data_IF_962234744782
#
_entry.id   IF_962234744782
#
_cell.length_a   1.000
_cell.length_b   1.000
_cell.length_c   1.000
_cell.angle_alpha   90.00
_cell.angle_beta   90.00
_cell.angle_gamma   90.00
#
_symmetry.space_group_name_H-M   'P 1'
#
loop_
_entity.id
_entity.type
_entity.pdbx_description
1 polymer ?
#
# COMPACT_ATOMS: atom_id res chain seq x y z
N UNK A 1 -18.47 20.90 2.25
CA UNK A 1 -17.96 19.70 1.80
C UNK A 1 -18.14 18.41 2.58
N UNK A 2 -18.04 17.17 1.54
CA UNK A 2 -18.35 16.07 2.53
C UNK A 2 -17.65 15.34 3.40
N UNK A 3 -17.62 14.72 4.71
CA UNK A 3 -17.13 14.53 5.62
C UNK A 3 -16.52 12.73 5.34
N UNK A 4 -15.27 12.44 6.07
CA UNK A 4 -14.82 11.55 6.23
C UNK A 4 -15.38 9.98 6.47
N UNK A 5 -16.77 9.93 6.60
CA UNK A 5 -17.45 8.91 6.77
C UNK A 5 -18.54 9.11 5.17
N UNK A 6 -19.00 10.25 4.65
CA UNK A 6 -19.75 10.35 3.45
C UNK A 6 -19.21 9.93 2.29
N UNK A 7 -17.01 10.00 2.16
CA UNK A 7 -16.06 9.20 1.30
C UNK A 7 -15.83 7.80 1.80
N UNK A 8 -16.01 7.07 2.74
CA UNK A 8 -15.87 6.02 2.91
C UNK A 8 -17.18 5.17 2.55
N UNK A 9 -18.41 5.98 2.91
CA UNK A 9 -19.78 5.12 2.17
C UNK A 9 -19.94 5.28 0.96
N UNK A 10 -19.24 6.28 -0.23
CA UNK A 10 -19.04 6.55 -1.56
C UNK A 10 -18.58 5.19 -2.04
N UNK A 11 -16.78 5.22 -1.53
CA UNK A 11 -16.37 4.40 -1.66
C UNK A 11 -16.77 2.67 -1.33
N UNK A 12 -17.53 2.27 -0.25
CA UNK A 12 -18.53 1.16 -0.07
C UNK A 12 -19.81 0.95 -1.49
N UNK A 13 -20.07 1.49 -1.96
CA UNK A 13 -20.67 2.11 -2.90
C UNK A 13 -20.60 1.43 -3.79
N UNK A 14 -19.10 2.16 -4.32
CA UNK A 14 -18.68 1.74 -5.59
C UNK A 14 -18.37 0.44 -5.49
N UNK A 15 -17.46 -0.46 -4.83
CA UNK A 15 -17.17 -1.51 -4.21
C UNK A 15 -18.19 -2.42 -4.85
N UNK A 16 -19.64 -2.15 -4.05
CA UNK A 16 -20.48 -2.77 -4.13
C UNK A 16 -21.08 -3.17 -5.80
N UNK A 17 -21.32 -1.92 -6.12
CA UNK A 17 -21.45 -2.25 -7.81
C UNK A 17 -20.79 -2.66 -8.54
N UNK A 18 -19.22 -2.67 -8.80
CA UNK A 18 -18.54 -3.06 -9.24
C UNK A 18 -18.46 -5.00 -8.67
N UNK A 19 -19.10 -5.10 -7.83
CA UNK A 19 -18.60 -6.83 -7.52
C UNK A 19 -20.36 -7.31 -7.83
N UNK A 20 -21.20 -6.30 -7.36
CA UNK A 20 -22.47 -6.80 -8.26
C UNK A 20 -22.63 -6.67 -9.33
N UNK A 21 -21.43 -5.98 -10.73
CA UNK A 21 -21.71 -6.01 -11.70
C UNK A 21 -20.98 -7.46 -11.85
N UNK A 22 -19.86 -7.85 -11.62
CA UNK A 22 -19.06 -9.22 -11.70
C UNK A 22 -20.45 -10.14 -11.74
N UNK A 23 -20.81 -10.33 -10.28
CA UNK A 23 -21.80 -11.51 -9.77
C UNK A 23 -23.01 -11.42 -10.94
N UNK A 24 -23.68 -10.39 -11.53
CA UNK A 24 -24.55 -10.43 -12.47
C UNK A 24 -23.70 -10.91 -13.64
N UNK A 25 -22.60 -10.65 -14.35
CA UNK A 25 -22.35 -11.63 -15.51
C UNK A 25 -21.83 -13.23 -15.18
N UNK A 26 -21.14 -13.04 -13.77
CA UNK A 26 -21.25 -14.63 -13.80
C UNK A 26 -22.29 -15.55 -13.91
N UNK A 27 -23.98 -14.74 -13.06
CA UNK A 27 -25.02 -15.46 -13.21
C UNK A 27 -25.50 -15.55 -14.47
N UNK A 28 -25.73 -14.61 -15.55
CA UNK A 28 -25.65 -14.90 -16.26
C UNK A 28 -25.33 -15.31 -17.76
N UNK A 29 -23.72 -15.40 -17.73
CA UNK A 29 -23.21 -15.49 -18.78
C UNK A 29 -22.98 -17.66 -18.83
N UNK A 30 -23.59 -18.02 -17.50
CA UNK A 30 -23.91 -19.52 -17.31
C UNK A 30 -21.84 -20.06 -17.50
N UNK A 31 -21.05 -19.28 -17.38
CA UNK A 31 -19.84 -19.77 -17.14
C UNK A 31 -19.38 -20.57 -16.07
N UNK A 32 -18.91 -21.72 -16.32
CA UNK A 32 -18.37 -22.75 -15.49
C UNK A 32 -17.60 -21.79 -14.42
N UNK A 33 -16.15 -21.36 -15.25
CA UNK A 33 -15.55 -20.22 -14.82
C UNK A 33 -15.83 -18.99 -14.24
N UNK A 34 -17.03 -18.47 -14.57
CA UNK A 34 -17.46 -17.37 -14.49
C UNK A 34 -17.13 -16.61 -13.12
N UNK A 35 -17.20 -17.46 -12.22
CA UNK A 35 -17.00 -16.74 -10.64
C UNK A 35 -15.94 -16.51 -9.98
N UNK A 36 -14.93 -16.55 -11.21
CA UNK A 36 -13.28 -16.29 -10.82
C UNK A 36 -13.40 -14.66 -11.35
N UNK A 37 -14.57 -14.12 -11.73
CA UNK A 37 -14.87 -12.63 -12.58
C UNK A 37 -14.69 -11.99 -11.03
N UNK A 38 -15.84 -12.15 -10.00
CA UNK A 38 -16.29 -11.08 -9.48
C UNK A 38 -14.80 -11.12 -7.94
N UNK A 39 -14.51 -12.90 -8.05
CA UNK A 39 -12.98 -12.65 -7.09
C UNK A 39 -12.48 -11.88 -7.35
N UNK A 40 -11.93 -11.57 -9.05
CA UNK A 40 -11.36 -10.81 -9.28
C UNK A 40 -11.17 -9.37 -9.07
N UNK A 41 -12.56 -8.59 -9.33
CA UNK A 41 -12.84 -7.32 -8.51
C UNK A 41 -12.20 -6.98 -6.66
N UNK A 42 -12.55 -8.30 -6.41
CA UNK A 42 -12.81 -8.45 -5.03
C UNK A 42 -11.10 -8.35 -4.64
N UNK A 43 -10.06 -8.67 -5.09
CA UNK A 43 -9.12 -8.73 -4.45
C UNK A 43 -8.05 -7.89 -5.19
N UNK A 44 -8.52 -7.20 -5.89
CA UNK A 44 -8.23 -5.67 -6.78
C UNK A 44 -8.75 -4.25 -6.30
N UNK A 45 -10.41 -4.64 -5.43
CA UNK A 45 -10.60 -3.50 -4.34
C UNK A 45 -10.36 -3.75 -3.23
N UNK A 46 -10.00 -4.56 -2.56
CA UNK A 46 -9.81 -4.86 -1.42
C UNK A 46 -9.26 -4.37 -0.65
N UNK A 47 -8.09 -3.17 -0.88
CA UNK A 47 -8.17 -2.22 -0.06
C UNK A 47 -8.88 -0.95 -0.28
N UNK A 48 -9.56 -0.47 0.42
CA UNK A 48 -10.57 0.74 0.43
C UNK A 48 -9.88 1.89 0.06
N UNK A 49 -8.41 1.71 -0.22
CA UNK A 49 -7.39 3.02 -0.35
C UNK A 49 -7.79 3.18 -2.14
N UNK A 50 -8.11 4.58 -2.39
CA UNK A 50 -8.49 5.03 -4.06
C UNK A 50 -7.13 5.33 -4.32
N UNK A 51 -6.47 4.62 -5.56
CA UNK A 51 -5.38 4.63 -6.27
C UNK A 51 -4.67 3.89 -6.52
N UNK A 52 -4.59 2.81 -5.53
CA UNK A 52 -3.77 1.94 -5.94
C UNK A 52 -4.31 0.54 -6.26
N UNK A 53 -5.65 0.55 -7.12
CA UNK A 53 -6.10 -0.26 -7.59
C UNK A 53 -5.44 -0.95 -8.90
N UNK A 54 -4.72 0.07 -9.98
CA UNK A 54 -4.07 0.23 -10.66
C UNK A 54 -2.96 -0.86 -10.37
N UNK A 55 -2.12 -0.39 -9.69
CA UNK A 55 -0.67 -1.57 -9.14
C UNK A 55 -1.05 -2.64 -8.72
N UNK A 56 -2.35 -2.68 -8.25
CA UNK A 56 -3.34 -4.05 -7.74
C UNK A 56 -3.58 -4.88 -9.05
N UNK A 57 -4.26 -3.78 -10.03
CA UNK A 57 -4.71 -4.61 -11.83
C UNK A 57 -3.63 -5.12 -12.34
N UNK A 58 -2.55 -4.40 -11.96
CA UNK A 58 -1.33 -5.03 -13.05
C UNK A 58 -0.52 -6.09 -12.35
N UNK A 59 -0.42 -5.83 -10.83
CA UNK A 59 0.51 -6.92 -10.63
C UNK A 59 -0.83 -8.19 -10.39
N UNK A 60 -1.72 -8.46 -10.37
CA UNK A 60 -2.93 -9.40 -10.82
C UNK A 60 -2.96 -9.55 -11.88
N UNK A 61 -2.57 -9.22 -13.58
CA UNK A 61 -2.59 -9.40 -14.41
C UNK A 61 -1.31 -9.88 -14.77
N UNK A 62 -0.08 -9.73 -14.21
CA UNK A 62 1.38 -10.10 -14.14
C UNK A 62 1.17 -11.65 -13.44
N UNK A 63 0.81 -11.63 -12.05
CA UNK A 63 1.03 -12.61 -11.25
C UNK A 63 -0.17 -13.88 -11.72
N UNK A 64 -1.09 -13.50 -12.18
CA UNK A 64 -1.99 -14.62 -13.21
C UNK A 64 -1.04 -15.06 -14.58
N UNK A 65 -0.39 -14.19 -15.20
CA UNK A 65 -0.07 -14.77 -16.40
C UNK A 65 1.04 -15.22 -16.02
N UNK A 66 2.02 -15.11 -15.18
CA UNK A 66 3.74 -15.87 -14.37
C UNK A 66 2.90 -17.10 -14.17
N UNK A 67 2.16 -16.87 -12.97
CA UNK A 67 1.41 -18.37 -12.59
C UNK A 67 0.69 -19.64 -13.18
N UNK A 68 -0.10 -18.81 -14.41
CA UNK A 68 -0.41 -19.60 -15.51
C UNK A 68 0.63 -20.61 -16.42
N UNK A 69 1.61 -19.87 -16.79
CA UNK A 69 3.04 -20.09 -17.46
C UNK A 69 3.73 -21.27 -16.67
N UNK A 70 3.75 -20.89 -15.01
CA UNK A 70 4.69 -22.04 -14.32
C UNK A 70 3.82 -23.06 -14.19
N UNK A 71 2.34 -22.81 -13.83
CA UNK A 71 1.10 -23.98 -13.99
C UNK A 71 1.63 -25.32 -15.06
N UNK A 72 1.89 -24.52 -16.64
CA UNK A 72 1.42 -25.35 -17.13
C UNK A 72 3.22 -26.19 -17.29
N UNK A 73 4.32 -25.28 -16.78
CA UNK A 73 5.57 -26.17 -16.78
C UNK A 73 5.38 -27.35 -15.64
N UNK A 74 4.76 -26.57 -14.47
CA UNK A 74 4.90 -27.45 -13.30
C UNK A 74 3.48 -28.96 -13.45
N UNK A 75 2.54 -28.65 -14.33
CA UNK A 75 1.75 -29.86 -15.12
C UNK A 75 2.59 -30.81 -15.85
N UNK A 76 3.59 -30.73 -17.05
CA UNK A 76 3.53 -31.05 -17.54
C UNK A 76 4.96 -31.85 -16.88
N UNK A 77 5.67 -31.37 -15.97
CA UNK A 77 6.71 -32.20 -15.02
C UNK A 77 5.87 -33.41 -14.47
N UNK A 78 4.83 -33.34 -13.61
CA UNK A 78 3.86 -33.92 -12.75
C UNK A 78 3.48 -34.48 -13.93
N UNK A 79 2.78 -34.44 -15.37
CA UNK A 79 2.39 -35.32 -16.13
C UNK A 79 3.63 -36.75 -15.72
N UNK A 80 4.33 -36.36 -15.98
CA UNK A 80 5.61 -37.76 -15.96
C UNK A 80 5.93 -38.42 -14.93
N UNK A 81 6.13 -37.30 -13.76
CA UNK A 81 6.40 -37.72 -11.92
C UNK A 81 5.12 -37.37 -11.30
N UNK A 82 4.02 -38.20 -11.15
CA UNK A 82 3.11 -38.18 -10.25
C UNK A 82 3.24 -37.92 -8.91
N UNK A 83 3.96 -39.19 -8.75
CA UNK A 83 4.89 -39.25 -7.25
C UNK A 83 4.99 -38.35 -6.57
N UNK A 84 5.91 -37.11 -7.26
CA UNK A 84 6.21 -35.75 -6.92
C UNK A 84 5.18 -34.98 -6.02
N UNK A 85 3.80 -34.84 -6.61
CA UNK A 85 2.66 -34.39 -6.20
C UNK A 85 2.54 -33.79 -4.85
N UNK A 86 2.30 -34.89 -3.95
CA UNK A 86 2.89 -34.10 -2.33
C UNK A 86 4.04 -33.58 -1.99
N UNK A 87 5.44 -33.44 -2.24
CA UNK A 87 6.62 -32.90 -2.54
C UNK A 87 6.43 -31.03 -2.61
N UNK A 88 5.58 -31.42 -3.79
CA UNK A 88 5.56 -29.71 -4.61
C UNK A 88 4.26 -29.08 -3.91
N UNK A 89 2.77 -29.78 -3.62
CA UNK A 89 2.13 -29.13 -2.98
C UNK A 89 2.36 -28.55 -1.03
N UNK A 90 3.46 -29.09 -0.72
CA UNK A 90 3.76 -28.84 0.60
C UNK A 90 4.60 -28.27 0.52
N UNK A 91 5.12 -27.46 -0.72
CA UNK A 91 6.09 -26.29 -1.30
C UNK A 91 5.05 -25.31 -1.41
N UNK A 92 4.75 -25.21 -2.18
CA UNK A 92 3.20 -24.81 -2.35
C UNK A 92 2.45 -23.71 -1.39
N UNK A 93 1.99 -24.74 -0.52
CA UNK A 93 1.64 -24.11 1.07
C UNK A 93 2.17 -23.51 1.86
N UNK A 94 3.39 -23.52 1.89
CA UNK A 94 4.57 -22.74 2.48
C UNK A 94 5.01 -21.93 1.82
N UNK A 95 5.14 -21.24 0.38
CA UNK A 95 5.11 -20.94 -0.45
C UNK A 95 4.60 -19.58 -0.38
N UNK A 96 2.97 -20.09 -0.28
CA UNK A 96 1.86 -19.47 -0.32
C UNK A 96 1.65 -18.54 1.19
N UNK A 97 1.85 -19.01 2.37
CA UNK A 97 2.30 -18.71 3.61
C UNK A 97 3.36 -17.89 3.29
N UNK A 98 4.38 -17.96 3.45
CA UNK A 98 5.28 -16.65 3.13
C UNK A 98 4.97 -15.95 1.80
N UNK A 99 4.69 -15.89 0.83
CA UNK A 99 4.19 -14.55 -0.03
C UNK A 99 3.10 -13.99 0.64
N UNK A 100 2.10 -14.54 1.61
CA UNK A 100 0.92 -13.70 2.26
C UNK A 100 1.33 -12.80 2.85
N UNK A 101 2.89 -12.66 3.23
CA UNK A 101 3.57 -10.97 3.91
C UNK A 101 4.36 -10.15 3.03
N UNK A 102 4.55 -10.68 1.93
CA UNK A 102 5.64 -10.15 0.54
C UNK A 102 4.56 -9.40 -0.19
N UNK A 103 4.55 -9.11 -1.32
CA UNK A 103 4.38 -8.30 -2.55
C UNK A 103 3.48 -8.81 -3.04
N UNK A 104 2.24 -8.59 -3.25
CA UNK A 104 0.99 -9.07 -3.85
C UNK A 104 1.15 -9.79 -4.94
N UNK A 105 2.00 -9.56 -5.94
CA UNK A 105 2.40 -9.95 -7.17
C UNK A 105 2.73 -11.78 -6.50
N UNK A 106 3.34 -11.81 -5.91
CA UNK A 106 4.17 -13.31 -5.42
C UNK A 106 2.94 -13.84 -5.02
N UNK A 107 2.26 -13.26 -3.98
CA UNK A 107 1.25 -14.36 -3.82
C UNK A 107 0.01 -14.97 -4.30
N UNK A 108 -0.12 -13.39 -5.57
CA UNK A 108 -1.32 -13.94 -6.63
C UNK A 108 -0.67 -15.54 -7.82
N UNK A 109 0.30 -14.62 -8.14
CA UNK A 109 1.28 -16.38 -8.49
C UNK A 109 0.89 -16.96 -8.23
N UNK A 110 1.58 -17.33 -6.92
CA UNK A 110 1.66 -19.36 -6.10
C UNK A 110 0.01 -19.70 -6.14
N UNK A 111 -0.72 -18.75 -5.60
CA UNK A 111 -2.22 -18.76 -5.61
C UNK A 111 -2.78 -19.40 -6.71
N UNK A 112 -2.31 -19.02 -7.97
CA UNK A 112 -2.73 -18.88 -9.49
C UNK A 112 -2.19 -20.32 -9.64
N UNK A 113 -1.20 -20.55 -9.54
CA UNK A 113 -0.23 -22.17 -9.85
C UNK A 113 -0.92 -22.88 -8.67
N UNK A 114 -1.50 -22.93 -7.59
CA UNK A 114 -1.85 -23.95 -6.52
C UNK A 114 -3.29 -24.57 -7.21
N UNK A 115 -3.97 -23.28 -7.18
CA UNK A 115 -5.10 -23.40 -7.99
C UNK A 115 -5.10 -24.26 -8.76
N UNK A 116 -4.52 -24.13 -10.23
CA UNK A 116 -4.65 -24.78 -11.31
C UNK A 116 -4.21 -26.18 -11.30
N UNK A 117 -3.09 -26.65 -10.12
CA UNK A 117 -2.46 -27.82 -10.06
C UNK A 117 -3.50 -28.82 -9.15
N UNK A 118 -4.66 -28.13 -8.06
CA UNK A 118 -4.95 -28.42 -7.43
C UNK A 118 -6.58 -28.85 -8.28
N UNK A 119 -6.99 -28.08 -9.58
CA UNK A 119 -7.92 -28.45 -10.13
C UNK A 119 -8.06 -29.32 -10.73
N UNK A 120 -6.54 -29.84 -11.25
CA UNK A 120 -6.29 -30.80 -12.65
C UNK A 120 -6.19 -32.27 -11.64
N UNK A 121 -6.18 -32.78 -10.51
CA UNK A 121 -5.78 -33.17 -9.75
C UNK A 121 -6.82 -33.37 -9.20
N UNK A 122 -8.12 -32.32 -8.99
CA UNK A 122 -9.41 -33.21 -7.74
C UNK A 122 -10.50 -33.08 -8.81
N UNK A 123 -10.58 -32.37 -10.22
CA UNK A 123 -11.65 -32.43 -11.13
C UNK A 123 -11.38 -33.57 -12.32
N UNK A 124 -11.53 -34.66 -12.01
CA UNK A 124 -11.54 -36.19 -12.85
C UNK A 124 -12.59 -35.72 -14.19
N UNK A 125 -12.94 -34.49 -14.62
CA UNK A 125 -14.59 -34.87 -15.32
C UNK A 125 -14.09 -33.20 -16.47
N UNK A 126 -12.81 -32.38 -16.52
CA UNK A 126 -12.89 -31.64 -17.55
C UNK A 126 -11.66 -32.09 -18.23
N UNK A 127 -11.77 -32.22 -19.54
CA UNK A 127 -11.10 -33.07 -20.65
C UNK A 127 -10.27 -31.88 -21.37
N UNK A 128 -10.28 -30.58 -20.71
CA UNK A 128 -8.80 -29.73 -21.57
C UNK A 128 -7.94 -28.66 -20.53
N UNK A 129 -7.37 -28.92 -19.57
CA UNK A 129 -6.24 -28.08 -18.85
C UNK A 129 -6.21 -26.49 -19.63
N UNK A 130 -6.11 -26.49 -20.80
CA UNK A 130 -5.85 -25.48 -21.75
C UNK A 130 -6.82 -24.45 -21.64
N UNK A 131 -7.93 -25.42 -21.71
CA UNK A 131 -9.15 -24.33 -21.71
C UNK A 131 -9.85 -23.94 -20.25
N UNK A 132 -9.17 -24.22 -19.11
CA UNK A 132 -9.24 -24.30 -17.38
C UNK A 132 -8.70 -22.93 -17.68
N UNK A 133 -7.32 -23.52 -18.47
CA UNK A 133 -6.05 -21.86 -17.71
C UNK A 133 -6.61 -20.63 -18.86
N UNK A 134 -6.77 -21.21 -20.14
CA UNK A 134 -7.33 -19.43 -20.97
C UNK A 134 -8.47 -19.43 -20.79
N UNK A 135 -9.54 -19.83 -19.98
CA UNK A 135 -11.02 -19.14 -19.14
C UNK A 135 -10.71 -18.68 -17.65
N UNK A 136 -9.54 -19.11 -17.16
CA UNK A 136 -9.02 -18.30 -15.94
C UNK A 136 -8.25 -16.44 -16.35
N UNK A 137 -7.44 -17.02 -16.77
CA UNK A 137 -6.71 -15.64 -17.99
C UNK A 137 -7.53 -14.84 -18.77
N UNK A 138 -8.84 -15.39 -19.00
CA UNK A 138 -10.15 -14.35 -19.57
C UNK A 138 -10.79 -13.58 -18.61
N UNK A 139 -11.03 -14.45 -17.42
CA UNK A 139 -12.03 -13.96 -16.39
C UNK A 139 -10.90 -12.89 -15.27
N UNK A 140 -10.04 -12.93 -15.14
CA UNK A 140 -9.01 -12.08 -14.74
C UNK A 140 -8.98 -10.50 -15.58
N UNK A 141 -8.81 -11.00 -17.00
CA UNK A 141 -8.90 -10.14 -18.15
C UNK A 141 -10.31 -9.11 -18.35
N UNK A 142 -11.30 -10.07 -17.82
CA UNK A 142 -12.67 -9.33 -17.51
C UNK A 142 -12.97 -8.84 -16.20
N UNK A 143 -12.34 -8.77 -15.25
CA UNK A 143 -12.28 -8.52 -13.90
C UNK A 143 -11.66 -7.54 -13.65
N UNK A 144 -10.61 -6.90 -14.48
CA UNK A 144 -9.82 -6.12 -14.21
C UNK A 144 -10.74 -5.09 -15.14
N UNK A 145 -10.81 -5.12 -16.53
CA UNK A 145 -11.39 -4.60 -17.35
C UNK A 145 -13.02 -3.90 -16.53
N UNK A 146 -13.59 -4.70 -15.96
CA UNK A 146 -14.75 -4.04 -15.05
C UNK A 146 -14.26 -2.99 -14.06
N UNK A 147 -13.41 -3.60 -13.33
CA UNK A 147 -12.70 -2.58 -12.52
C UNK A 147 -12.08 -1.53 -13.20
N UNK A 148 -11.43 -1.29 -14.15
CA UNK A 148 -10.85 0.06 -14.84
C UNK A 148 -11.78 0.70 -15.41
N UNK A 149 -13.04 0.69 -16.16
CA UNK A 149 -14.10 1.11 -16.29
C UNK A 149 -14.85 1.77 -15.27
N UNK A 150 -15.20 0.93 -14.51
CA UNK A 150 -15.46 2.03 -13.60
C UNK A 150 -14.89 2.97 -12.73
N UNK A 151 -13.71 2.54 -12.38
CA UNK A 151 -12.70 3.30 -11.78
C UNK A 151 -12.49 4.98 -12.90
N UNK A 152 -12.13 4.47 -14.48
CA UNK A 152 -12.26 5.67 -15.25
C UNK A 152 -13.00 6.38 -15.14
N UNK A 153 -14.19 6.00 -15.87
CA UNK A 153 -15.49 6.61 -16.47
C UNK A 153 -16.52 7.09 -15.56
N UNK A 154 -16.61 5.99 -14.13
CA UNK A 154 -17.52 6.62 -13.58
C UNK A 154 -16.92 7.19 -12.33
N UNK A 155 -15.95 6.75 -11.54
CA UNK A 155 -15.79 7.55 -10.42
C UNK A 155 -14.42 8.05 -10.29
N UNK A 156 -13.71 8.65 -11.52
CA UNK A 156 -12.42 9.56 -11.43
C UNK A 156 -12.87 10.78 -11.30
N UNK A 157 -13.79 11.66 -11.15
CA UNK A 157 -14.54 12.89 -10.71
C UNK A 157 -14.85 12.52 -9.06
N UNK A 158 -15.05 12.08 -8.30
CA UNK A 158 -15.18 11.82 -6.99
C UNK A 158 -14.29 11.33 -6.35
N UNK A 159 -13.06 10.98 -6.45
CA UNK A 159 -11.81 10.59 -5.76
C UNK A 159 -10.33 11.68 -5.88
N UNK A 160 -10.80 12.94 -7.12
CA UNK A 160 -9.95 13.98 -6.73
C UNK A 160 -9.90 15.07 -5.10
N UNK A 161 -11.13 14.94 -4.69
CA UNK A 161 -11.47 15.82 -3.51
C UNK A 161 -11.55 15.35 -2.19
N UNK A 162 -11.38 13.50 -2.29
CA UNK A 162 -11.38 13.37 -0.79
C UNK A 162 -9.83 12.72 -0.42
N UNK A 163 -8.71 12.17 -0.83
CA UNK A 163 -7.77 11.83 -0.37
C UNK A 163 -7.33 13.18 -0.18
N UNK A 164 -7.06 14.12 -0.75
CA UNK A 164 -6.01 15.86 -0.55
C UNK A 164 -6.95 16.22 0.65
N UNK A 165 -8.19 15.95 0.96
CA UNK A 165 -8.81 16.99 1.88
C UNK A 165 -9.19 16.03 3.26
N UNK A 166 -8.86 15.28 3.33
CA UNK A 166 -8.87 14.14 4.17
C UNK A 166 -7.59 14.28 4.98
N UNK A 167 -6.41 14.07 3.87
CA UNK A 167 -4.89 14.23 4.44
C UNK A 167 -4.77 15.64 4.80
N UNK A 168 -5.24 16.40 4.34
CA UNK A 168 -5.10 18.16 4.87
C UNK A 168 -5.41 17.87 5.49
N UNK A 169 -6.36 18.15 6.53
CA UNK A 169 -6.94 18.24 7.71
C UNK A 169 -6.26 17.55 8.77
N UNK A 170 -5.75 16.66 8.63
CA UNK A 170 -4.81 15.22 9.41
C UNK A 170 -3.38 16.04 9.64
N UNK A 171 -2.69 16.72 8.42
CA UNK A 171 -1.70 16.85 8.08
C UNK A 171 -1.77 18.43 8.74
N UNK A 172 -2.51 19.03 8.60
CA UNK A 172 -2.78 20.17 9.28
C UNK A 172 -2.54 20.13 11.26
N UNK A 173 -3.59 19.62 11.47
CA UNK A 173 -3.43 19.56 12.65
C UNK A 173 -2.12 18.38 13.37
N UNK A 174 -1.51 18.35 12.70
CA UNK A 174 -0.11 17.22 12.64
C UNK A 174 0.94 18.69 12.60
N UNK A 175 0.41 19.33 12.10
CA UNK A 175 1.70 20.68 12.27
C UNK A 175 1.72 21.80 13.38
N UNK A 176 0.27 22.07 12.97
CA UNK A 176 -0.33 22.34 14.81
C UNK A 176 0.41 22.37 15.97
N UNK A 177 0.16 20.78 15.76
CA UNK A 177 0.71 20.03 17.27
C UNK A 177 2.04 20.05 17.43
N UNK A 178 2.87 20.13 16.38
CA UNK A 178 3.99 19.88 16.59
C UNK A 178 4.59 21.44 16.66
N UNK A 179 3.87 22.47 16.14
CA UNK A 179 4.52 23.66 16.29
C UNK A 179 4.01 24.34 17.84
N UNK A 180 2.95 23.73 18.29
CA UNK A 180 2.67 23.97 19.92
C UNK A 180 3.45 23.38 20.41
N UNK A 181 4.00 22.52 20.39
CA UNK A 181 5.03 21.59 21.34
C UNK A 181 6.42 22.34 21.01
N UNK A 182 6.75 22.30 20.35
CA UNK A 182 7.99 23.65 19.82
C UNK A 182 7.92 24.80 20.60
N UNK A 183 6.95 25.39 20.46
CA UNK A 183 6.93 26.86 21.32
C UNK A 183 6.40 26.44 22.43
N UNK A 184 6.13 25.18 23.20
CA UNK A 184 6.82 25.22 24.31
C UNK A 184 7.84 25.05 25.09
N UNK A 185 8.28 23.85 23.90
CA UNK A 185 9.85 23.93 24.30
C UNK A 185 10.65 24.88 23.94
N UNK A 186 10.33 25.79 23.57
CA UNK A 186 11.06 26.79 23.41
C UNK A 186 11.09 28.16 24.82
N UNK A 187 9.82 27.71 25.16
CA UNK A 187 9.10 28.60 26.28
C UNK A 187 10.30 27.94 27.86
N UNK A 188 10.65 26.70 27.88
CA UNK A 188 11.24 26.18 28.46
C UNK A 188 12.78 25.99 28.68
N UNK A 189 13.47 26.41 29.48
CA UNK A 189 14.92 26.44 29.29
C UNK A 189 15.63 25.63 29.29
N UNK A 190 15.54 24.14 29.50
CA UNK A 190 15.95 22.86 29.29
C UNK A 190 15.33 22.16 27.83
N UNK A 191 15.92 22.34 27.02
CA UNK A 191 15.54 21.04 25.70
C UNK A 191 16.18 20.14 25.69
N UNK A 192 15.98 18.79 26.08
CA UNK A 192 16.14 17.52 25.85
C UNK A 192 16.50 16.63 24.84
N UNK A 193 17.45 16.45 24.55
CA UNK A 193 17.51 15.24 22.77
C UNK A 193 16.57 14.49 22.78
N UNK A 194 16.31 13.56 23.77
CA UNK A 194 15.12 12.63 23.69
C UNK A 194 13.40 13.32 23.30
N UNK A 195 13.22 15.00 24.17
CA UNK A 195 12.28 15.60 23.88
C UNK A 195 12.05 15.83 22.57
N UNK A 196 13.34 16.06 22.06
CA UNK A 196 13.96 16.59 20.24
C UNK A 196 13.05 15.19 19.27
N UNK A 197 13.84 14.51 19.46
CA UNK A 197 13.58 12.81 19.08
C UNK A 197 12.09 12.77 19.00
N UNK A 198 11.26 12.72 20.54
CA UNK A 198 9.96 12.18 20.24
C UNK A 198 8.80 13.46 19.85
N UNK A 199 9.72 14.55 18.97
CA UNK A 199 8.56 14.97 17.83
C UNK A 199 9.72 15.22 16.92
N UNK A 200 10.41 15.04 16.53
CA UNK A 200 11.24 14.70 14.83
C UNK A 200 10.53 12.96 14.46
N UNK A 201 10.68 12.20 15.29
CA UNK A 201 10.13 10.96 14.76
C UNK A 201 9.26 10.50 14.38
N UNK A 202 7.59 10.91 14.82
CA UNK A 202 6.10 11.47 13.78
C UNK A 202 6.51 12.26 12.84
N UNK A 203 7.11 13.03 12.89
CA UNK A 203 7.27 14.06 11.50
C UNK A 203 8.34 13.19 10.27
N UNK A 204 9.58 12.17 10.49
CA UNK A 204 10.15 11.47 9.87
C UNK A 204 9.24 10.63 9.38
N UNK A 205 7.96 9.84 9.71
CA UNK A 205 7.23 8.58 9.58
C UNK A 205 5.76 9.13 8.69
N UNK A 206 5.83 10.16 8.73
CA UNK A 206 4.72 10.78 7.74
C UNK A 206 5.34 11.83 6.53
N UNK A 207 6.44 11.95 6.56
CA UNK A 207 7.23 12.26 5.40
C UNK A 207 7.21 11.48 4.58
N UNK A 208 7.78 9.96 5.27
CA UNK A 208 7.56 8.69 4.33
C UNK A 208 6.40 8.00 4.14
N UNK A 209 5.74 8.98 4.38
CA UNK A 209 4.33 8.46 4.22
C UNK A 209 3.87 9.07 3.35
N UNK A 210 4.18 10.86 3.24
CA UNK A 210 3.25 11.42 2.11
C UNK A 210 4.30 11.28 0.83
N UNK A 211 5.34 10.73 1.00
CA UNK A 211 6.30 10.28 -0.56
C UNK A 211 5.59 8.99 -0.91
N UNK A 212 5.26 8.13 -0.39
CA UNK A 212 4.58 6.58 -0.60
C UNK A 212 3.57 7.22 -1.48
N UNK A 213 2.71 8.06 -0.83
CA UNK A 213 0.98 8.94 -1.01
C UNK A 213 1.28 9.08 -2.47
N UNK A 214 2.42 10.04 -2.77
CA UNK A 214 2.49 10.91 -3.84
C UNK A 214 2.82 10.22 -4.87
N UNK A 215 3.92 9.28 -4.50
CA UNK A 215 4.11 8.07 -5.67
C UNK A 215 2.76 7.61 -5.81
N UNK A 216 1.84 6.99 -5.06
CA UNK A 216 0.57 6.50 -5.62
C UNK A 216 -0.31 7.29 -6.11
N UNK A 217 -0.18 8.11 -5.68
CA UNK A 217 -1.19 9.77 -6.43
C UNK A 217 -0.56 9.87 -8.10
N UNK A 218 0.79 9.98 -8.11
CA UNK A 218 1.13 10.05 -9.73
C UNK A 218 0.69 8.84 -10.74
N UNK A 219 0.84 7.50 -9.95
CA UNK A 219 0.45 6.46 -10.92
C UNK A 219 -1.14 6.34 -10.52
N UNK A 220 -2.00 6.95 -9.76
CA UNK A 220 -3.51 7.26 -10.16
C UNK A 220 -4.26 7.63 -11.37
N UNK A 221 -5.50 7.29 -11.52
CA UNK A 221 -6.27 7.30 -12.87
C UNK A 221 -6.89 9.12 -12.97
N UNK A 222 -6.81 9.66 -11.67
CA UNK A 222 -7.73 11.06 -11.82
C UNK A 222 -6.71 12.11 -11.99
N UNK A 223 -7.09 12.85 -12.28
CA UNK A 223 -6.35 14.65 -12.34
C UNK A 223 -5.92 15.28 -10.78
N UNK A 224 -4.45 14.14 -10.22
CA UNK A 224 -4.72 14.36 -8.89
C UNK A 224 -3.78 15.81 -8.64
N UNK A 225 -3.17 16.54 -9.36
CA UNK A 225 -2.56 17.65 -9.98
C UNK A 225 -2.38 18.37 -8.41
N UNK A 226 -4.10 19.03 -8.04
CA UNK A 226 -4.38 19.29 -7.07
C UNK A 226 -3.99 18.96 -5.75
N UNK A 227 -4.00 17.53 -5.21
CA UNK A 227 -3.48 16.74 -4.40
C UNK A 227 -1.95 16.48 -4.17
N UNK A 228 -1.37 15.85 -5.39
CA UNK A 228 0.08 16.03 -5.60
C UNK A 228 0.75 17.52 -5.24
N UNK A 229 0.46 18.97 -5.72
CA UNK A 229 0.31 20.51 -5.42
C UNK A 229 0.40 20.54 -4.00
N UNK A 230 -0.56 19.79 -2.98
CA UNK A 230 -1.00 19.70 -1.73
C UNK A 230 -0.10 19.01 -0.95
N UNK A 231 0.28 17.71 -1.25
CA UNK A 231 1.66 17.21 -0.61
C UNK A 231 2.49 17.57 -0.87
N UNK A 232 3.10 18.24 -1.70
CA UNK A 232 4.46 19.23 -2.20
C UNK A 232 4.21 20.54 -0.96
N UNK A 233 3.00 21.28 -0.85
CA UNK A 233 3.24 22.04 -0.47
C UNK A 233 3.34 21.39 1.24
N UNK A 234 2.99 20.45 2.00
CA UNK A 234 2.93 20.14 3.07
C UNK A 234 4.32 19.49 3.45
N UNK A 235 5.09 18.47 2.53
CA UNK A 235 6.33 18.16 1.71
C UNK A 235 7.41 19.02 2.34
N UNK A 236 7.10 20.11 1.67
CA UNK A 236 8.24 21.22 1.81
C UNK A 236 8.06 22.05 3.17
N UNK A 237 6.71 22.11 4.03
CA UNK A 237 6.08 22.52 4.98
C UNK A 237 7.30 21.30 6.39
N UNK A 238 6.87 20.40 6.26
CA UNK A 238 7.19 19.26 7.15
C UNK A 238 8.84 19.14 6.78
N UNK A 239 9.83 19.28 5.82
CA UNK A 239 11.07 19.50 5.62
C UNK A 239 11.67 20.88 6.03
N UNK A 240 10.64 21.75 5.74
CA UNK A 240 11.17 23.18 6.35
C UNK A 240 10.99 23.28 8.14
N UNK A 241 10.15 22.44 8.87
CA UNK A 241 10.18 22.42 10.34
C UNK A 241 11.03 21.27 10.55
N UNK A 242 11.70 20.15 9.95
CA UNK A 242 12.34 19.36 10.34
C UNK A 242 13.99 19.85 9.99
N UNK A 243 14.49 20.37 8.80
CA UNK A 243 15.90 21.88 8.81
C UNK A 243 15.69 22.47 9.89
N UNK A 244 14.86 23.27 10.17
CA UNK A 244 14.77 24.25 11.70
C UNK A 244 15.21 23.75 12.64
N UNK A 245 14.12 22.55 13.29
CA UNK A 245 14.43 21.51 13.97
C UNK A 245 15.93 20.93 14.14
N UNK A 246 16.79 20.75 13.27
CA UNK A 246 17.52 19.99 13.39
C UNK A 246 18.44 21.14 13.76
N UNK A 247 18.78 22.42 12.76
CA UNK A 247 19.47 23.72 12.95
C UNK A 247 19.41 23.95 14.62
N UNK A 248 18.23 23.78 15.29
CA UNK A 248 17.94 24.08 16.70
C UNK A 248 18.77 23.04 17.85
N UNK A 249 18.78 21.41 17.25
CA UNK A 249 19.33 20.51 17.77
C UNK A 249 20.78 20.76 17.42
N UNK A 250 21.37 21.19 16.70
CA UNK A 250 22.69 21.30 15.90
C UNK A 250 23.19 22.63 17.15
N UNK A 251 22.38 23.49 17.97
CA UNK A 251 22.60 24.63 18.38
C UNK A 251 22.98 24.38 19.86
N UNK A 252 21.91 23.75 20.02
CA UNK A 252 21.66 23.06 21.31
C UNK A 252 22.95 21.68 21.91
N UNK A 253 23.44 21.44 20.69
CA UNK A 253 24.74 20.07 20.88
C UNK A 253 25.81 21.33 21.13
N UNK A 254 25.63 22.37 20.13
CA UNK A 254 26.86 23.29 20.25
C UNK A 254 27.30 23.68 21.57
N UNK A 255 25.93 24.57 22.22
CA UNK A 255 25.79 24.83 23.36
C UNK A 255 26.21 24.39 24.33
N UNK A 256 25.96 22.98 24.56
CA UNK A 256 26.24 22.11 25.65
C UNK A 256 27.81 21.25 25.40
N UNK A 257 28.13 21.31 24.28
CA UNK A 257 29.47 21.15 24.26
C UNK A 257 30.35 22.30 24.75
N UNK A 258 30.07 23.66 24.45
CA UNK A 258 30.74 24.95 25.24
C UNK A 258 30.32 25.01 26.46
N UNK A 259 29.31 24.42 26.90
CA UNK A 259 28.98 24.54 28.48
C UNK A 259 29.88 23.11 29.33
N UNK A 260 30.03 22.15 28.79
CA UNK A 260 30.83 21.15 28.97
C UNK A 260 32.67 21.80 28.70
N UNK A 261 32.72 22.17 27.97
CA UNK A 261 34.34 22.43 28.01
C UNK A 261 34.15 23.87 29.09
N UNK A 262 33.23 24.62 29.42
CA UNK A 262 33.47 25.55 30.60
C UNK A 262 33.59 25.17 31.69
N UNK A 263 33.00 24.26 32.03
CA UNK A 263 33.43 23.48 33.12
C UNK A 263 34.45 22.49 33.21
N UNK A 264 35.14 22.54 31.69
CA UNK A 264 36.88 21.29 32.24
C UNK A 264 37.48 22.95 32.65
N UNK A 265 37.41 23.88 31.96
CA UNK A 265 38.47 25.12 32.13
C UNK A 265 38.50 25.96 33.04
N UNK A 266 37.57 25.32 34.33
CA UNK A 266 37.67 25.69 35.63
C UNK A 266 38.88 25.41 36.39
N UNK A 267 39.75 26.44 36.12
CA UNK A 267 40.94 26.07 37.46
C UNK A 267 41.00 25.00 38.22
N UNK A 268 42.02 23.99 38.86
CA UNK A 268 42.27 23.87 40.05
C UNK A 268 43.00 24.69 40.88
N UNK A 269 42.16 25.86 41.33
CA UNK A 269 43.25 26.63 42.23
C UNK A 269 42.19 27.31 43.15
N UNK A 270 41.96 26.60 44.15
CA UNK A 270 41.21 27.22 45.49
C UNK A 270 40.98 25.90 46.29
N UNK A 271 42.18 24.68 46.60
CA UNK A 271 42.21 24.32 47.29
C UNK A 271 43.77 24.96 48.28
N UNK A 272 43.56 25.66 49.01
CA UNK A 272 44.79 26.82 49.52
C UNK A 272 45.07 25.35 50.81
N UNK A 273 46.27 25.87 50.74
CA UNK A 273 47.09 24.98 52.12
C UNK A 273 46.92 23.76 52.16
#
# INVERSE_FOLDING_TARGET
>A
MPSREQLIHRRIIHVVIMIATGAFIYQYSQWDDGLWIPISILAIVGPFSPGLTINKARQRVLGTICGLLISLILWLFLHYNPNTLVFIALILIYGVAFTALQEYTYFILLVSIMLCVNFDYMNLFINNEISFIANRGLCVLIGVTICQFYEYFVFSRYYNNAIALVEAKRLDELVINSWDNIRQMSESDLVTISKLNKIVEPLIIELKRLEELKESCLHGYSEQTKTIDLIERYENKLTSLYDWLNSMGFSLLCRQKRVLQDKKSLPIDNLCN
#
